data_IF_552884686423
#
_entry.id   IF_552884686423
#
_cell.length_a   1.000
_cell.length_b   1.000
_cell.length_c   1.000
_cell.angle_alpha   90.00
_cell.angle_beta   90.00
_cell.angle_gamma   90.00
#
_symmetry.space_group_name_H-M   'P 1'
#
loop_
_entity.id
_entity.type
_entity.pdbx_description
1 polymer ?
#
# COMPACT_ATOMS: atom_id res chain seq x y z
N UNK A 2 12.79 6.09 11.28
CA UNK A 2 11.82 7.20 11.05
C UNK A 2 10.44 6.84 11.54
N UNK A 3 9.51 6.70 10.62
CA UNK A 3 8.15 6.32 10.95
C UNK A 3 7.54 5.49 9.82
N UNK A 4 6.64 4.59 10.17
CA UNK A 4 6.02 3.71 9.19
C UNK A 4 4.53 3.58 9.48
N UNK A 5 3.70 3.75 8.46
CA UNK A 5 2.28 3.56 8.63
C UNK A 5 1.85 2.29 7.92
N UNK A 6 1.97 1.16 8.58
CA UNK A 6 1.60 -0.08 7.95
C UNK A 6 0.10 -0.31 8.11
N UNK A 7 -0.58 -0.47 7.00
CA UNK A 7 -2.03 -0.43 6.94
C UNK A 7 -2.60 -1.77 6.46
N UNK A 8 -3.64 -2.24 7.13
CA UNK A 8 -4.36 -3.42 6.66
C UNK A 8 -5.32 -3.04 5.56
N UNK A 9 -5.19 -3.73 4.45
CA UNK A 9 -5.98 -3.43 3.27
C UNK A 9 -7.48 -3.51 3.59
N UNK A 10 -8.15 -2.39 3.38
CA UNK A 10 -9.57 -2.25 3.60
C UNK A 10 -10.25 -2.13 2.25
N UNK A 11 -11.57 -1.91 2.25
CA UNK A 11 -12.32 -1.72 1.00
C UNK A 11 -11.53 -0.85 0.04
N UNK A 12 -11.13 -1.46 -1.07
CA UNK A 12 -10.11 -0.90 -1.94
C UNK A 12 -9.00 -1.91 -2.13
N UNK A 13 -9.38 -3.18 -2.09
CA UNK A 13 -8.48 -4.35 -2.05
C UNK A 13 -7.42 -4.39 -3.15
N UNK A 14 -7.42 -3.46 -4.07
CA UNK A 14 -6.52 -3.55 -5.19
C UNK A 14 -5.50 -2.44 -5.10
N UNK A 15 -4.27 -2.74 -5.51
CA UNK A 15 -3.13 -1.89 -5.23
C UNK A 15 -3.33 -0.47 -5.74
N UNK A 16 -3.78 -0.34 -6.97
CA UNK A 16 -4.01 0.96 -7.57
C UNK A 16 -5.15 1.70 -6.86
N UNK A 17 -6.12 0.96 -6.34
CA UNK A 17 -7.27 1.55 -5.69
C UNK A 17 -6.89 2.15 -4.34
N UNK A 18 -6.15 1.40 -3.53
CA UNK A 18 -5.73 1.88 -2.22
C UNK A 18 -4.63 2.92 -2.34
N UNK A 19 -3.71 2.72 -3.28
CA UNK A 19 -2.61 3.66 -3.48
C UNK A 19 -3.12 5.06 -3.75
N UNK A 20 -4.06 5.16 -4.68
CA UNK A 20 -4.65 6.45 -5.02
C UNK A 20 -5.62 6.89 -3.92
N UNK A 21 -6.10 5.93 -3.15
CA UNK A 21 -7.06 6.21 -2.09
C UNK A 21 -6.43 7.04 -0.96
N UNK A 22 -5.25 6.64 -0.49
CA UNK A 22 -4.60 7.39 0.60
C UNK A 22 -3.39 8.18 0.12
N UNK A 23 -3.24 8.32 -1.20
CA UNK A 23 -2.28 9.28 -1.74
C UNK A 23 -0.83 8.80 -1.71
N UNK A 24 -0.60 7.61 -2.21
CA UNK A 24 0.76 7.11 -2.36
C UNK A 24 0.93 6.49 -3.75
N UNK A 25 2.10 6.66 -4.32
CA UNK A 25 2.37 6.10 -5.63
C UNK A 25 2.49 4.58 -5.55
N UNK A 26 2.08 3.92 -6.62
CA UNK A 26 2.20 2.48 -6.72
C UNK A 26 3.67 2.08 -6.57
N UNK A 27 4.57 2.93 -7.05
CA UNK A 27 5.99 2.60 -7.06
C UNK A 27 6.60 2.54 -5.66
N UNK A 28 6.35 3.54 -4.83
CA UNK A 28 6.98 3.58 -3.50
C UNK A 28 6.34 2.60 -2.53
N UNK A 29 5.02 2.47 -2.55
CA UNK A 29 4.41 1.56 -1.59
C UNK A 29 4.78 0.12 -1.96
N UNK A 30 4.95 -0.14 -3.25
CA UNK A 30 5.46 -1.43 -3.71
C UNK A 30 6.91 -1.63 -3.24
N UNK A 31 7.68 -0.55 -3.20
CA UNK A 31 9.10 -0.62 -2.88
C UNK A 31 9.35 -1.13 -1.46
N UNK A 32 8.61 -0.62 -0.49
CA UNK A 32 8.80 -1.06 0.89
C UNK A 32 7.96 -2.30 1.24
N UNK A 33 7.15 -2.77 0.31
CA UNK A 33 6.38 -4.01 0.53
C UNK A 33 6.96 -5.18 -0.26
N UNK A 34 7.68 -4.86 -1.32
CA UNK A 34 8.23 -5.90 -2.19
C UNK A 34 7.14 -6.62 -2.95
N UNK A 35 6.15 -5.87 -3.41
CA UNK A 35 5.01 -6.45 -4.11
C UNK A 35 5.09 -6.19 -5.61
N UNK A 36 4.96 -7.24 -6.38
CA UNK A 36 4.82 -7.12 -7.82
C UNK A 36 3.39 -7.46 -8.24
N UNK A 37 2.64 -6.46 -8.68
CA UNK A 37 1.29 -6.70 -9.14
C UNK A 37 0.25 -6.26 -8.13
N UNK A 38 -0.99 -6.67 -8.35
CA UNK A 38 -2.11 -6.28 -7.48
C UNK A 38 -2.52 -7.42 -6.57
N UNK A 39 -1.55 -8.20 -6.09
CA UNK A 39 -1.87 -9.34 -5.21
C UNK A 39 -2.17 -8.87 -3.79
N UNK A 40 -3.25 -8.11 -3.68
CA UNK A 40 -3.66 -7.52 -2.42
C UNK A 40 -5.09 -7.93 -2.08
N UNK A 41 -5.37 -8.07 -0.80
CA UNK A 41 -6.69 -8.46 -0.32
C UNK A 41 -6.95 -7.85 1.05
N UNK A 42 -8.22 -7.72 1.41
CA UNK A 42 -8.59 -7.15 2.70
C UNK A 42 -8.00 -7.95 3.85
N UNK A 43 -7.30 -7.28 4.76
CA UNK A 43 -6.64 -7.97 5.84
C UNK A 43 -5.13 -8.06 5.65
N UNK A 44 -4.69 -7.92 4.40
CA UNK A 44 -3.26 -7.94 4.11
C UNK A 44 -2.59 -6.72 4.75
N UNK A 45 -1.46 -6.96 5.39
CA UNK A 45 -0.72 -5.91 6.05
C UNK A 45 0.32 -5.32 5.10
N UNK A 46 0.08 -4.12 4.63
CA UNK A 46 1.00 -3.48 3.71
C UNK A 46 1.54 -2.18 4.30
N UNK A 47 2.82 -1.94 4.11
CA UNK A 47 3.47 -0.72 4.61
C UNK A 47 3.12 0.46 3.72
N UNK A 48 2.82 1.60 4.32
CA UNK A 48 2.74 2.84 3.58
C UNK A 48 3.27 4.00 4.46
N UNK A 49 4.37 4.60 4.04
CA UNK A 49 4.89 5.76 4.77
C UNK A 49 5.57 6.77 3.83
N UNK A 50 5.03 7.98 3.82
CA UNK A 50 5.56 9.04 2.96
C UNK A 50 6.10 10.19 3.80
N UNK A 51 6.90 11.05 3.18
CA UNK A 51 7.48 12.17 3.89
C UNK A 51 8.95 12.35 3.57
N UNK A 52 9.66 11.24 3.44
CA UNK A 52 11.06 11.27 3.10
C UNK A 52 11.47 9.98 2.40
#
# INVERSE_FOLDING_TARGET
MGTNTYYTVKSGDTLNKIAAQYGVSVANLRSWNGISGDLIFVGQKLIVKKGSHHHHHH
#
